data_IF_172917279262
#
_entry.id   IF_172917279262
#
_cell.length_a   1.000
_cell.length_b   1.000
_cell.length_c   1.000
_cell.angle_alpha   90.00
_cell.angle_beta   90.00
_cell.angle_gamma   90.00
#
_symmetry.space_group_name_H-M   'P 1'
#
loop_
_entity.id
_entity.type
_entity.pdbx_description
1 polymer ?
#
# COMPACT_ATOMS: atom_id res chain seq x y z
N UNK A 1 18.68 46.84 5.42
CA UNK A 1 16.91 46.82 5.02
C UNK A 1 17.11 46.60 4.18
N UNK A 2 16.69 45.31 3.38
CA UNK A 2 15.96 44.48 2.59
C UNK A 2 15.70 43.13 2.91
N UNK A 3 15.02 42.80 3.58
CA UNK A 3 14.47 41.49 3.87
C UNK A 3 14.55 39.99 3.60
N UNK A 4 14.32 39.19 4.58
CA UNK A 4 14.23 38.10 4.59
C UNK A 4 12.89 37.61 4.05
N UNK A 5 13.18 36.62 2.86
CA UNK A 5 12.23 36.29 2.04
C UNK A 5 12.22 34.60 2.71
N UNK A 6 11.69 34.46 3.37
CA UNK A 6 11.35 33.07 4.11
C UNK A 6 10.34 32.48 3.40
N UNK A 7 10.65 31.57 2.19
CA UNK A 7 10.44 31.01 1.51
C UNK A 7 9.97 29.48 2.73
N UNK A 8 9.27 29.04 3.28
CA UNK A 8 8.70 28.58 3.88
C UNK A 8 7.67 27.39 2.91
N UNK A 9 8.51 26.73 2.14
CA UNK A 9 7.82 25.22 1.74
C UNK A 9 6.57 24.78 2.41
N UNK A 10 5.55 25.29 2.26
CA UNK A 10 4.33 24.82 2.35
C UNK A 10 4.45 23.25 2.33
N UNK A 11 4.82 22.40 3.41
CA UNK A 11 4.40 21.34 3.49
C UNK A 11 2.79 20.95 3.13
N UNK A 12 2.88 19.75 2.47
CA UNK A 12 2.22 19.11 1.77
C UNK A 12 1.19 18.92 3.02
N UNK A 13 -0.13 19.24 3.28
CA UNK A 13 -0.81 18.30 3.93
C UNK A 13 -0.86 17.10 4.20
N UNK A 14 -0.05 15.98 5.03
CA UNK A 14 -0.08 14.64 5.37
C UNK A 14 -2.11 14.39 5.25
N UNK A 15 -2.27 13.67 4.45
CA UNK A 15 -3.54 13.32 4.66
C UNK A 15 -3.41 12.76 5.75
N UNK A 16 -4.43 12.70 6.59
CA UNK A 16 -4.08 11.90 8.22
C UNK A 16 -4.66 10.80 7.87
N UNK A 17 -3.78 9.41 7.97
CA UNK A 17 -4.17 8.05 8.23
C UNK A 17 -5.60 7.64 7.81
N UNK A 18 -6.24 8.64 8.80
CA UNK A 18 -7.86 8.60 9.36
C UNK A 18 -8.49 9.37 8.24
N UNK A 19 -8.35 10.05 7.40
CA UNK A 19 -8.78 10.72 6.30
C UNK A 19 -8.96 10.08 5.09
N UNK A 20 -7.89 9.08 5.21
CA UNK A 20 -7.30 8.36 4.04
C UNK A 20 -8.36 6.96 3.74
N UNK A 21 -9.09 6.75 4.80
CA UNK A 21 -10.10 5.40 4.53
C UNK A 21 -11.29 6.30 4.99
N UNK A 22 -11.99 5.10 4.72
CA UNK A 22 -13.63 6.27 4.66
C UNK A 22 -14.24 4.89 6.30
N UNK A 23 -14.95 5.31 6.66
CA UNK A 23 -15.37 4.60 7.54
C UNK A 23 -16.76 3.89 7.41
N UNK A 24 -17.35 4.04 6.24
CA UNK A 24 -18.83 3.06 5.83
C UNK A 24 -17.88 1.70 5.56
N UNK A 25 -16.42 2.01 4.14
CA UNK A 25 -15.58 1.15 4.55
C UNK A 25 -15.20 0.05 5.04
N UNK A 26 -14.52 0.84 6.47
CA UNK A 26 -14.33 0.37 7.63
C UNK A 26 -15.38 -0.67 8.32
N UNK A 27 -16.46 0.30 8.52
CA UNK A 27 -17.56 -0.74 9.16
C UNK A 27 -18.13 -1.83 7.29
N UNK A 28 -18.05 -2.23 6.93
CA UNK A 28 -18.30 -2.90 5.64
C UNK A 28 -17.37 -4.47 6.12
N UNK A 29 -15.83 -3.81 5.62
CA UNK A 29 -14.66 -5.04 5.82
C UNK A 29 -15.24 -5.28 7.32
N UNK A 30 -15.47 -4.87 8.72
CA UNK A 30 -15.19 -5.42 9.85
C UNK A 30 -16.80 -6.55 9.87
N UNK A 31 -17.79 -6.34 9.28
CA UNK A 31 -19.14 -6.75 9.14
C UNK A 31 -18.55 -8.35 8.31
N UNK A 32 -18.02 -7.86 7.02
CA UNK A 32 -17.90 -9.39 6.27
C UNK A 32 -16.67 -9.94 6.76
N UNK A 33 -16.37 -9.71 7.57
CA UNK A 33 -14.84 -10.13 8.61
C UNK A 33 -15.74 -10.93 9.68
N UNK A 34 -16.56 -10.57 10.21
CA UNK A 34 -17.32 -11.62 11.52
C UNK A 34 -18.54 -12.03 11.16
N UNK A 35 -19.15 -11.90 9.52
CA UNK A 35 -19.81 -13.29 9.06
C UNK A 35 -19.22 -14.43 8.26
N UNK A 36 -17.83 -13.84 8.04
CA UNK A 36 -17.13 -14.79 7.45
C UNK A 36 -16.12 -15.98 8.51
N UNK A 37 -16.32 -15.37 9.82
CA UNK A 37 -15.48 -16.10 11.13
C UNK A 37 -14.04 -15.87 11.00
N UNK A 38 -13.65 -14.41 10.41
CA UNK A 38 -12.25 -14.45 9.89
C UNK A 38 -12.08 -13.63 11.33
N UNK A 39 -11.26 -13.45 12.34
CA UNK A 39 -10.69 -12.59 13.38
C UNK A 39 -10.36 -11.48 13.10
N UNK A 40 -10.56 -10.26 13.85
CA UNK A 40 -10.12 -8.77 13.87
C UNK A 40 -8.57 -8.84 13.72
N UNK A 41 -7.88 -9.38 14.78
CA UNK A 41 -6.48 -9.42 14.97
C UNK A 41 -5.47 -11.12 15.11
N UNK A 42 -4.33 -11.17 14.57
CA UNK A 42 -3.81 -12.02 15.48
C UNK A 42 -3.31 -13.06 13.87
N UNK A 43 -2.50 -13.42 13.51
CA UNK A 43 -1.88 -14.36 11.77
C UNK A 43 -3.67 -14.74 11.51
N UNK A 44 -3.36 -14.39 10.01
CA UNK A 44 -5.01 -14.35 9.02
C UNK A 44 -5.61 -13.56 9.45
N UNK A 45 -5.63 -12.85 10.01
CA UNK A 45 -6.45 -11.71 11.48
C UNK A 45 -6.88 -10.28 9.85
N UNK A 46 -8.09 -9.95 10.13
CA UNK A 46 -8.52 -8.67 9.04
C UNK A 46 -7.15 -7.59 8.69
N UNK A 47 -6.57 -7.36 10.64
CA UNK A 47 -5.44 -6.49 10.19
C UNK A 47 -4.15 -6.83 9.59
N UNK A 48 -4.12 -8.45 9.72
CA UNK A 48 -2.89 -9.15 9.06
C UNK A 48 -2.72 -8.92 7.54
N UNK A 49 -4.27 -9.38 6.78
CA UNK A 49 -4.71 -9.15 5.66
C UNK A 49 -4.33 -7.69 4.90
N UNK A 50 -5.03 -6.68 5.58
CA UNK A 50 -4.75 -5.34 5.25
C UNK A 50 -3.86 -5.05 5.20
N UNK A 51 -2.34 -5.17 6.46
CA UNK A 51 -0.96 -5.13 6.25
C UNK A 51 -0.50 -5.43 4.75
N UNK A 52 -0.74 -6.40 4.89
CA UNK A 52 -0.11 -7.40 3.49
C UNK A 52 -0.72 -6.86 2.20
N UNK A 53 -1.84 -6.54 2.08
CA UNK A 53 -1.78 -5.74 0.80
C UNK A 53 -1.69 -4.39 0.24
N UNK A 54 -1.87 -3.48 1.92
CA UNK A 54 -0.70 -2.45 1.69
C UNK A 54 0.67 -2.43 1.57
N UNK A 55 1.07 -3.21 1.83
CA UNK A 55 2.80 -3.63 1.67
C UNK A 55 2.91 -4.08 0.16
N UNK A 56 1.85 -5.30 -0.15
CA UNK A 56 2.03 -5.61 -1.55
C UNK A 56 1.44 -4.43 -2.86
N UNK A 57 0.81 -3.33 -2.45
CA UNK A 57 0.00 -2.06 -3.13
C UNK A 57 1.64 -1.14 -3.47
N UNK A 58 2.29 -0.76 -2.21
CA UNK A 58 3.07 -0.14 -2.60
C UNK A 58 4.46 -0.80 -3.20
N UNK A 59 4.80 -1.96 -2.72
CA UNK A 59 5.92 -3.04 -3.82
C UNK A 59 5.77 -2.39 -5.07
N UNK A 60 4.22 -3.07 -5.54
CA UNK A 60 3.87 -3.60 -7.39
C UNK A 60 4.36 -1.79 -7.39
N UNK A 61 3.56 -0.44 -6.95
CA UNK A 61 3.92 0.94 -7.19
C UNK A 61 5.76 1.05 -7.48
N UNK A 62 6.34 0.74 -6.45
CA UNK A 62 7.67 1.15 -6.67
C UNK A 62 8.20 0.08 -7.96
N UNK A 63 7.50 -1.08 -7.98
CA UNK A 63 7.84 -2.33 -8.92
C UNK A 63 7.58 -1.10 -10.78
N UNK A 64 6.35 -1.02 -10.90
CA UNK A 64 6.24 -0.05 -12.00
C UNK A 64 6.82 1.24 -12.41
N UNK A 65 7.28 1.79 -11.22
CA UNK A 65 8.12 3.15 -10.87
C UNK A 65 9.72 3.17 -11.85
N UNK A 66 9.98 1.79 -11.11
CA UNK A 66 11.58 1.22 -11.40
C UNK A 66 11.18 0.65 -13.19
N UNK A 67 10.64 -0.27 -13.44
CA UNK A 67 9.91 -0.66 -14.72
C UNK A 67 9.95 0.69 -15.97
N UNK A 68 8.97 1.58 -15.18
CA UNK A 68 8.65 3.05 -15.89
C UNK A 68 7.20 2.19 -16.77
N UNK A 69 6.38 1.22 -16.24
CA UNK A 69 5.62 0.28 -17.48
C UNK A 69 4.78 -0.05 -16.21
N UNK A 70 3.30 -0.14 -16.47
CA UNK A 70 2.27 -1.43 -15.80
C UNK A 70 2.32 -2.55 -15.64
N UNK A 71 1.81 -3.62 -15.22
CA UNK A 71 1.99 -4.69 -15.81
C UNK A 71 0.99 -5.43 -17.02
N UNK A 72 1.33 -6.12 -17.77
CA UNK A 72 1.22 -6.55 -18.96
C UNK A 72 1.02 -4.90 -19.85
N UNK A 73 1.92 -4.03 -20.40
CA UNK A 73 1.28 -2.64 -20.78
C UNK A 73 2.82 -3.23 -22.30
N UNK A 74 2.09 -3.22 -23.45
CA UNK A 74 3.09 -3.55 -24.47
C UNK A 74 3.62 -2.35 -25.25
N UNK A 75 5.36 -2.73 -25.33
CA UNK A 75 5.90 -1.72 -25.57
C UNK A 75 6.07 -2.24 -27.27
N UNK A 76 6.00 -1.05 -28.32
CA UNK A 76 6.55 -1.39 -29.35
C UNK A 76 7.96 -1.10 -29.50
N UNK A 77 8.43 -2.02 -30.58
CA UNK A 77 10.13 -2.55 -29.88
C UNK A 77 10.57 -3.77 -28.74
N UNK A 78 9.92 -3.68 -27.71
CA UNK A 78 10.18 -4.51 -26.70
C UNK A 78 10.90 -3.61 -25.99
N UNK A 79 10.95 -4.29 -24.76
CA UNK A 79 11.91 -4.08 -23.48
C UNK A 79 12.75 -4.57 -22.85
N UNK A 80 13.92 -3.79 -22.50
CA UNK A 80 14.84 -4.80 -22.07
C UNK A 80 14.75 -5.67 -20.85
N UNK A 81 13.98 -4.73 -19.68
CA UNK A 81 13.10 -5.26 -18.44
C UNK A 81 12.17 -6.03 -18.58
N UNK A 82 11.72 -7.19 -17.93
CA UNK A 82 10.12 -7.54 -18.00
C UNK A 82 10.06 -8.15 -16.64
N UNK A 83 8.80 -7.77 -15.83
CA UNK A 83 8.16 -8.01 -14.85
C UNK A 83 8.51 -10.20 -14.80
N UNK A 84 8.83 -10.42 -13.61
CA UNK A 84 9.20 -11.87 -14.03
C UNK A 84 8.18 -12.67 -12.51
N UNK A 85 6.89 -12.46 -12.49
CA UNK A 85 6.17 -12.81 -11.78
C UNK A 85 6.57 -12.37 -9.78
N UNK A 86 6.08 -13.20 -9.15
CA UNK A 86 6.22 -12.82 -7.79
C UNK A 86 6.69 -14.18 -6.82
N UNK A 87 7.23 -14.17 -5.57
CA UNK A 87 7.75 -14.90 -4.83
C UNK A 87 7.44 -14.43 -3.32
N UNK A 88 6.91 -15.60 -2.45
CA UNK A 88 6.28 -14.92 -1.45
C UNK A 88 7.69 -14.84 0.23
N UNK A 89 7.31 -14.09 0.73
CA UNK A 89 8.31 -13.96 1.95
C UNK A 89 7.36 -13.80 2.94
N UNK A 90 7.72 -14.58 4.13
CA UNK A 90 7.20 -13.83 5.34
C UNK A 90 7.67 -12.61 6.11
N UNK A 91 7.44 -11.66 6.39
CA UNK A 91 7.50 -10.85 7.29
C UNK A 91 7.34 -10.87 8.53
N UNK A 92 8.11 -10.00 9.57
CA UNK A 92 7.82 -9.31 11.13
C UNK A 92 7.69 -8.31 10.78
N UNK A 93 6.21 -8.24 11.29
CA UNK A 93 5.33 -6.49 11.25
C UNK A 93 4.91 -6.66 13.21
N UNK A 94 4.15 -5.38 13.16
CA UNK A 94 3.66 -5.22 14.58
C UNK A 94 2.59 -6.06 14.59
N UNK A 95 1.79 -6.20 13.72
CA UNK A 95 0.67 -6.80 13.68
C UNK A 95 0.55 -8.55 13.65
N UNK A 96 2.14 -9.03 14.14
CA UNK A 96 2.33 -10.60 13.55
C UNK A 96 2.89 -10.17 12.36
N UNK A 97 3.38 -12.01 11.97
CA UNK A 97 4.14 -12.35 11.01
C UNK A 97 2.86 -11.94 9.97
N UNK A 98 3.05 -11.86 8.32
CA UNK A 98 2.75 -11.23 6.93
C UNK A 98 3.34 -11.87 6.07
N UNK A 99 2.95 -12.84 5.22
CA UNK A 99 3.48 -13.91 3.95
C UNK A 99 2.87 -13.24 2.89
#
# INVERSE_FOLDING_TARGET
MTDVVSDIEAGEAAVSALDAVDDGLVAELVARAEAGGVKLTGEGGLLAELTRKVLESALEGELTDHLGHEPGERAEGGRENYRNGHRSKTVTTEVGPVE
#
